data_IF_680903419836
#
_entry.id   IF_680903419836
#
_cell.length_a   1.000
_cell.length_b   1.000
_cell.length_c   1.000
_cell.angle_alpha   90.00
_cell.angle_beta   90.00
_cell.angle_gamma   90.00
#
_symmetry.space_group_name_H-M   'P 1'
#
loop_
_entity.id
_entity.type
_entity.pdbx_description
1 polymer ?
#
# COMPACT_ATOMS: atom_id res chain seq x y z
N UNK A 1 5.58 -5.97 -10.42
CA UNK A 1 5.12 -5.16 -9.42
C UNK A 1 4.43 -3.93 -10.06
N UNK A 2 4.28 -3.26 -11.31
CA UNK A 2 3.42 -2.71 -11.87
C UNK A 2 2.03 -3.39 -11.98
N UNK A 3 2.33 -4.60 -12.13
CA UNK A 3 0.83 -5.50 -12.50
C UNK A 3 0.08 -5.90 -10.99
N UNK A 4 1.08 -5.78 -10.42
CA UNK A 4 0.39 -5.85 -8.58
C UNK A 4 -0.39 -5.02 -8.17
N UNK A 5 0.33 -3.37 -8.14
CA UNK A 5 -0.40 -2.11 -8.22
C UNK A 5 -1.72 -1.81 -8.63
N UNK A 6 -1.68 -2.45 -10.01
CA UNK A 6 -2.93 -2.68 -10.92
C UNK A 6 -3.86 -3.45 -11.02
N UNK A 7 -3.38 -4.63 -10.29
CA UNK A 7 -4.23 -5.73 -9.75
C UNK A 7 -5.12 -5.54 -8.25
N UNK A 8 -4.01 -4.59 -7.06
CA UNK A 8 -4.77 -4.13 -6.24
C UNK A 8 -5.42 -2.62 -6.28
N UNK A 9 -5.53 -2.09 -6.91
CA UNK A 9 -6.12 -0.73 -7.11
C UNK A 9 -7.75 -1.64 -7.85
N UNK A 10 -7.89 -2.12 -8.70
CA UNK A 10 -8.50 -2.60 -9.23
C UNK A 10 -9.21 -3.66 -8.52
N UNK A 11 -9.17 -4.47 -7.56
CA UNK A 11 -9.59 -5.19 -6.33
C UNK A 11 -10.26 -4.01 -5.56
N UNK A 12 -9.49 -2.93 -5.18
CA UNK A 12 -10.27 -2.40 -4.24
C UNK A 12 -11.02 -1.04 -4.74
N UNK A 13 -10.91 -0.89 -5.69
CA UNK A 13 -12.14 -0.27 -6.68
C UNK A 13 -13.57 -0.92 -6.58
N UNK A 14 -13.35 -2.75 -7.37
CA UNK A 14 -14.25 -3.31 -6.63
C UNK A 14 -14.76 -3.69 -5.56
N UNK A 15 -13.72 -3.86 -4.53
CA UNK A 15 -14.39 -4.36 -3.09
C UNK A 15 -15.63 -2.83 -2.97
N UNK A 16 -14.73 -1.63 -2.91
CA UNK A 16 -15.72 -0.48 -2.31
C UNK A 16 -17.29 -0.28 -2.99
N UNK A 17 -17.04 -0.73 -4.52
CA UNK A 17 -18.56 -1.02 -4.97
C UNK A 17 -19.56 -2.13 -4.45
N UNK A 18 -18.61 -3.82 -4.55
CA UNK A 18 -19.66 -4.66 -3.73
C UNK A 18 -20.06 -4.75 -2.35
N UNK A 19 -19.02 -4.18 -1.40
CA UNK A 19 -18.75 -4.13 -0.19
C UNK A 19 -19.59 -3.11 0.32
N UNK A 20 -19.19 -1.47 -0.15
CA UNK A 20 -20.01 -0.70 0.65
C UNK A 20 -21.04 -0.20 -0.17
N UNK A 21 -20.98 -0.72 -1.54
CA UNK A 21 -22.19 0.34 -2.63
C UNK A 21 -21.52 1.42 -3.13
N UNK A 22 -20.23 1.81 -3.34
CA UNK A 22 -19.21 3.17 -3.48
C UNK A 22 -19.27 3.08 -4.85
N UNK A 23 -19.74 3.43 -5.53
CA UNK A 23 -19.15 4.29 -6.74
C UNK A 23 -18.40 4.75 -7.49
N UNK A 24 -16.70 4.36 -7.79
CA UNK A 24 -15.68 4.92 -7.81
C UNK A 24 -15.11 4.62 -9.69
N UNK A 25 -14.03 5.78 -9.64
CA UNK A 25 -13.59 5.77 -11.06
C UNK A 25 -12.20 5.37 -10.86
N UNK A 26 -12.92 3.71 -11.42
CA UNK A 26 -11.79 2.74 -11.06
C UNK A 26 -9.97 3.53 -11.39
N UNK A 27 -9.75 4.21 -12.48
CA UNK A 27 -8.60 4.60 -12.86
C UNK A 27 -7.70 5.69 -11.65
N UNK A 28 -8.73 6.62 -11.05
CA UNK A 28 -7.97 7.47 -9.63
C UNK A 28 -7.79 6.00 -8.56
N UNK A 29 -8.31 5.16 -7.99
CA UNK A 29 -7.69 4.20 -7.78
C UNK A 29 -6.35 3.85 -7.80
N UNK A 30 -6.42 2.69 -9.16
CA UNK A 30 -5.44 2.40 -9.52
C UNK A 30 -4.09 3.85 -9.61
N UNK A 31 -4.68 4.67 -9.93
CA UNK A 31 -3.30 5.55 -10.15
C UNK A 31 -2.79 5.86 -8.70
N UNK A 32 -4.07 5.76 -7.11
CA UNK A 32 -3.31 6.57 -5.91
C UNK A 32 -2.41 5.56 -5.72
N UNK A 33 -2.77 3.75 -5.93
CA UNK A 33 -1.87 3.01 -5.37
C UNK A 33 -0.28 2.95 -6.45
N UNK A 34 -0.24 3.63 -7.63
CA UNK A 34 1.27 3.70 -8.01
C UNK A 34 1.57 5.67 -7.84
N UNK A 35 1.14 6.08 -7.45
CA UNK A 35 1.47 7.08 -6.70
C UNK A 35 2.08 7.03 -5.58
N UNK A 36 1.21 6.27 -4.32
CA UNK A 36 1.88 5.87 -3.05
C UNK A 36 2.99 5.07 -3.33
N UNK A 37 2.83 4.00 -4.17
CA UNK A 37 4.16 3.11 -4.54
C UNK A 37 5.73 4.06 -5.10
N UNK A 38 5.12 5.00 -6.44
CA UNK A 38 6.22 5.96 -6.25
C UNK A 38 6.83 6.84 -5.52
N UNK A 39 6.21 7.58 -4.61
CA UNK A 39 6.41 8.26 -3.43
C UNK A 39 6.71 8.00 -2.54
N UNK A 40 6.13 6.62 -1.81
CA UNK A 40 6.92 5.51 -0.81
C UNK A 40 7.97 5.42 -1.04
N UNK A 41 8.52 5.00 -2.20
CA UNK A 41 9.95 4.25 -2.78
C UNK A 41 11.04 5.29 -2.73
N UNK A 42 10.41 6.65 -3.32
CA UNK A 42 11.55 8.00 -2.80
C UNK A 42 11.89 8.30 -2.25
N UNK A 43 10.90 8.52 -1.32
CA UNK A 43 10.66 9.68 0.04
C UNK A 43 10.40 8.67 1.24
N UNK A 44 10.12 7.42 1.46
CA UNK A 44 9.90 6.96 2.71
C UNK A 44 10.95 5.67 2.59
N UNK A 45 11.29 4.67 1.70
CA UNK A 45 11.91 3.49 1.59
C UNK A 45 13.05 3.82 2.12
N UNK A 46 13.86 5.07 1.52
CA UNK A 46 15.43 4.91 2.28
C UNK A 46 15.62 5.67 3.53
N UNK A 47 14.49 5.45 4.69
CA UNK A 47 14.50 5.94 5.96
C UNK A 47 14.59 4.14 6.72
N UNK A 48 13.93 3.58 6.27
CA UNK A 48 13.56 2.20 6.90
C UNK A 48 14.70 1.02 6.27
N UNK A 49 15.33 1.50 5.46
CA UNK A 49 16.05 0.03 5.28
C UNK A 49 17.80 0.52 5.00
N UNK A 50 18.34 -0.60 5.27
CA UNK A 50 20.11 -0.22 5.65
C UNK A 50 21.05 -0.64 4.42
N UNK A 51 20.62 -1.77 3.73
CA UNK A 51 22.05 -2.21 2.65
C UNK A 51 21.14 -2.64 1.69
N UNK A 52 21.58 -3.31 0.50
CA UNK A 52 20.88 -3.66 -0.89
C UNK A 52 20.45 -5.34 -0.51
N UNK A 53 19.65 -5.05 -1.92
CA UNK A 53 19.60 -6.50 -2.45
C UNK A 53 17.46 -7.18 -2.70
N UNK A 54 16.91 -6.76 -1.44
CA UNK A 54 15.36 -7.34 -2.20
C UNK A 54 14.07 -6.24 -2.40
N UNK A 55 12.59 -6.53 -2.53
CA UNK A 55 12.13 -5.83 -2.59
C UNK A 55 11.59 -5.14 -1.64
N UNK A 56 11.39 -4.05 -1.46
CA UNK A 56 10.76 -3.14 -0.45
C UNK A 56 9.12 -3.12 -0.49
N UNK A 57 8.80 -2.46 0.48
CA UNK A 57 7.49 -2.40 0.68
C UNK A 57 6.53 -2.16 -0.27
N UNK A 58 7.26 -1.32 -1.09
CA UNK A 58 6.96 -0.46 -2.41
C UNK A 58 6.42 -1.19 -3.07
N UNK A 59 7.49 -2.56 -3.43
CA UNK A 59 7.29 -3.72 -4.46
C UNK A 59 8.59 -2.82 -5.99
N UNK A 60 9.50 -2.65 -5.34
CA UNK A 60 10.63 -1.88 -6.22
C UNK A 60 12.10 -2.41 -6.07
N UNK A 61 12.65 -3.13 -7.25
CA UNK A 61 13.88 -3.59 -6.24
C UNK A 61 14.63 -2.18 -5.99
N UNK A 62 14.60 -1.85 -4.25
CA UNK A 62 15.30 -0.98 -3.83
C UNK A 62 16.54 -1.58 -3.61
N UNK A 63 18.21 -0.47 -3.70
CA UNK A 63 19.39 -0.75 -2.91
C UNK A 63 19.46 -0.71 -2.17
N UNK A 64 18.38 -1.22 -1.42
CA UNK A 64 18.18 -1.46 0.42
C UNK A 64 17.16 -1.98 0.99
N UNK A 65 17.92 -2.87 1.87
CA UNK A 65 17.14 -4.56 1.53
C UNK A 65 17.93 -5.51 2.77
N UNK A 66 18.44 -5.02 3.60
CA UNK A 66 18.19 -6.32 5.17
C UNK A 66 17.40 -4.81 6.02
N UNK A 67 15.91 -5.81 6.51
CA UNK A 67 15.13 -5.39 7.46
C UNK A 67 15.79 -6.42 8.77
N UNK A 68 16.16 -5.89 10.08
CA UNK A 68 16.06 -6.03 11.03
C UNK A 68 14.52 -6.19 11.39
N UNK A 69 14.28 -6.91 11.81
CA UNK A 69 12.71 -7.60 12.08
C UNK A 69 11.64 -6.66 12.99
N UNK A 70 12.48 -5.92 13.89
CA UNK A 70 11.71 -4.83 14.52
C UNK A 70 11.40 -3.72 13.69
N UNK A 71 12.96 -3.12 12.67
CA UNK A 71 12.64 -1.97 11.89
C UNK A 71 11.98 -2.57 10.58
N UNK A 72 11.34 -3.67 10.61
CA UNK A 72 10.39 -4.54 9.66
C UNK A 72 8.85 -3.89 9.71
N UNK A 73 8.45 -4.27 11.22
CA UNK A 73 7.40 -3.57 11.45
C UNK A 73 7.06 -2.35 11.53
N UNK A 74 8.39 -1.73 12.12
CA UNK A 74 8.11 -0.19 12.56
C UNK A 74 7.48 0.38 10.54
N UNK A 75 8.63 0.24 9.74
CA UNK A 75 8.72 0.31 8.19
C UNK A 75 7.41 0.37 7.66
N UNK A 76 6.98 -0.50 7.90
CA UNK A 76 5.59 -1.32 7.16
C UNK A 76 4.31 -0.20 7.93
N UNK A 77 4.31 0.05 9.36
CA UNK A 77 3.13 0.79 9.83
C UNK A 77 3.60 2.14 9.78
N UNK A 78 5.14 2.87 9.36
CA UNK A 78 5.15 4.37 8.63
C UNK A 78 4.51 4.39 7.37
N UNK A 79 4.77 3.31 6.28
CA UNK A 79 4.15 3.47 4.66
C UNK A 79 3.14 2.88 4.89
N UNK A 80 2.24 2.08 5.63
CA UNK A 80 0.63 2.10 5.59
C UNK A 80 0.43 3.80 5.74
N UNK A 81 0.60 4.22 7.08
CA UNK A 81 0.07 5.54 7.60
C UNK A 81 0.38 6.73 6.29
N UNK A 82 1.84 6.33 5.78
CA UNK A 82 1.96 7.78 4.62
C UNK A 82 0.83 7.07 3.46
N UNK A 83 0.56 6.02 2.80
CA UNK A 83 -0.13 5.17 1.76
C UNK A 83 -1.28 5.72 2.15
N UNK A 84 -2.15 5.63 3.73
CA UNK A 84 -3.54 6.76 3.70
C UNK A 84 -3.38 8.31 3.88
N UNK A 85 -2.48 8.54 3.63
CA UNK A 85 -1.94 10.20 3.59
C UNK A 85 -2.23 10.36 1.90
N UNK A 86 -1.05 9.59 1.58
CA UNK A 86 -1.09 9.86 -0.12
C UNK A 86 -2.17 9.62 -1.16
N UNK A 87 -2.91 8.17 -0.30
CA UNK A 87 -3.96 7.84 -1.53
C UNK A 87 -5.53 8.21 -1.20
N UNK A 88 -5.72 8.93 0.04
CA UNK A 88 -6.81 9.37 0.17
C UNK A 88 -7.65 10.90 -0.54
N UNK A 89 -6.60 11.88 -1.26
CA UNK A 89 -7.31 12.72 -1.95
C UNK A 89 -7.31 12.23 -3.54
N UNK A 90 -6.95 10.95 -3.77
CA UNK A 90 -7.35 10.47 -5.42
C UNK A 90 -8.46 9.69 -4.76
N UNK A 91 -9.03 9.20 -3.15
CA UNK A 91 -9.92 8.40 -3.21
C UNK A 91 -11.12 9.22 -3.03
N UNK A 92 -11.13 10.65 -2.61
CA UNK A 92 -12.20 11.19 -2.17
C UNK A 92 -12.06 11.83 -3.95
N UNK A 93 -11.59 11.97 -4.66
CA UNK A 93 -11.73 12.55 -6.39
C UNK A 93 -12.63 11.36 -6.75
N UNK A 94 -12.05 9.68 -6.81
CA UNK A 94 -12.68 9.00 -7.44
C UNK A 94 -14.40 8.66 -7.10
N UNK A 95 -14.73 8.93 -5.82
CA UNK A 95 -16.23 8.64 -5.22
C UNK A 95 -17.19 9.86 -7.02
N UNK A 96 -18.15 8.83 -7.29
CA UNK A 96 -19.12 9.82 -8.23
C UNK A 96 -20.10 10.05 -7.01
N UNK A 97 -20.32 9.80 -5.91
CA UNK A 97 -21.21 10.65 -5.10
C UNK A 97 -20.49 10.55 -4.23
N UNK A 98 -20.80 11.67 -3.63
CA UNK A 98 -19.72 12.68 -2.05
C UNK A 98 -20.27 11.80 -0.76
N UNK A 99 -19.58 11.51 0.00
CA UNK A 99 -19.63 10.88 1.13
C UNK A 99 -19.39 11.77 2.40
N UNK A 100 -19.47 11.79 3.42
CA UNK A 100 -18.79 12.51 4.21
C UNK A 100 -19.13 11.92 5.87
N UNK A 101 -17.98 11.91 6.78
CA UNK A 101 -17.84 11.78 7.75
C UNK A 101 -17.12 9.91 7.62
N UNK A 102 -17.81 9.23 8.85
CA UNK A 102 -17.24 8.13 8.88
C UNK A 102 -17.23 7.19 7.65
N UNK A 103 -18.51 7.65 7.22
CA UNK A 103 -19.40 7.09 5.55
C UNK A 103 -17.72 6.77 4.32
N UNK A 104 -17.52 7.97 4.96
CA UNK A 104 -16.39 8.48 3.75
C UNK A 104 -14.89 7.56 4.25
N UNK A 105 -14.65 7.58 5.25
CA UNK A 105 -13.59 7.71 5.69
C UNK A 105 -13.64 5.69 6.17
N UNK A 106 -14.32 5.12 6.83
CA UNK A 106 -14.26 3.87 6.93
C UNK A 106 -14.20 2.81 6.07
N UNK A 107 -14.82 3.04 4.74
CA UNK A 107 -14.55 2.07 3.79
C UNK A 107 -13.32 2.12 3.25
N UNK A 108 -12.51 3.52 3.27
CA UNK A 108 -11.24 3.78 2.65
C UNK A 108 -10.38 3.18 3.90
N UNK A 109 -10.53 3.18 4.88
CA UNK A 109 -9.44 2.61 5.76
C UNK A 109 -9.61 1.17 5.64
N UNK A 110 -11.11 0.50 5.41
CA UNK A 110 -10.66 -0.64 5.68
C UNK A 110 -10.69 -1.53 4.38
N UNK A 111 -10.39 -1.13 3.35
CA UNK A 111 -10.16 -1.27 2.12
C UNK A 111 -8.65 -1.23 1.83
N UNK A 112 -7.75 -0.46 2.30
CA UNK A 112 -6.35 0.22 2.45
C UNK A 112 -6.18 -0.91 3.40
N UNK A 113 -6.53 -0.85 4.56
CA UNK A 113 -5.98 -1.94 5.58
C UNK A 113 -5.89 -3.49 4.86
N UNK A 114 -7.06 -3.85 4.66
CA UNK A 114 -6.77 -5.20 4.19
C UNK A 114 -6.11 -5.51 3.00
N UNK A 115 -5.20 -4.54 2.10
CA UNK A 115 -4.39 -4.67 0.84
C UNK A 115 -3.57 -4.89 1.71
N UNK A 116 -3.43 -4.00 2.23
CA UNK A 116 -1.96 -3.64 2.79
C UNK A 116 -1.60 -4.78 3.99
N UNK A 117 -2.72 -5.20 5.20
CA UNK A 117 -2.13 -6.62 5.59
C UNK A 117 -2.19 -7.77 4.47
N UNK A 118 -2.25 -7.60 3.47
CA UNK A 118 -1.89 -9.08 1.92
C UNK A 118 -0.79 -8.45 2.02
N UNK A 119 -0.34 -7.33 1.56
CA UNK A 119 1.26 -6.81 1.37
C UNK A 119 2.22 -7.55 2.67
N UNK A 120 1.78 -7.31 3.58
CA UNK A 120 2.37 -7.47 4.56
C UNK A 120 2.82 -9.21 4.84
N UNK A 121 1.76 -9.81 4.82
CA UNK A 121 2.02 -11.41 4.91
C UNK A 121 3.19 -11.84 3.87
N UNK A 122 3.01 -11.10 2.72
CA UNK A 122 3.52 -11.62 1.30
C UNK A 122 5.15 -11.16 1.92
N UNK A 123 5.23 -9.99 1.89
CA UNK A 123 6.72 -9.31 2.54
C UNK A 123 7.27 -10.23 3.76
N UNK A 124 6.28 -10.52 4.38
CA UNK A 124 6.74 -10.87 5.87
C UNK A 124 7.28 -12.44 5.34
N UNK A 125 6.21 -13.27 4.35
CA UNK A 125 7.08 -14.70 4.01
C UNK A 125 8.34 -14.15 3.31
N UNK A 126 8.51 -13.63 2.40
CA UNK A 126 9.93 -13.70 1.97
C UNK A 126 10.74 -13.30 2.64
N UNK A 127 11.02 -12.24 3.51
CA UNK A 127 11.67 -11.96 4.15
C UNK A 127 12.04 -13.35 5.58
N UNK A 128 11.09 -13.88 6.17
CA UNK A 128 11.66 -14.75 7.32
C UNK A 128 12.04 -16.22 6.14
N UNK A 129 11.75 -15.75 4.76
CA UNK A 129 12.18 -17.60 4.20
C UNK A 129 13.47 -17.17 3.20
N UNK A 130 13.59 -16.52 3.05
CA UNK A 130 15.05 -15.36 2.16
C UNK A 130 16.25 -15.02 3.20
N UNK A 131 15.88 -14.54 4.41
CA UNK A 131 16.51 -14.21 5.32
C UNK A 131 17.70 -15.51 5.19
N UNK A 132 19.43 -15.50 5.32
CA UNK A 132 19.84 -16.19 5.81
C UNK A 132 20.35 -16.46 7.65
N UNK A 133 19.06 -16.47 7.90
CA UNK A 133 18.89 -16.37 9.48
C UNK A 133 20.94 -16.99 10.24
N UNK A 134 21.71 -16.28 10.25
CA UNK A 134 22.85 -16.62 11.12
C UNK A 134 22.85 -16.35 12.54
#
# INVERSE_FOLDING_TARGET
>A
MIWINFIIGTFESKFLLEKFNIPNRKWLIVAANYTSMFLGYYFIAPHFSFENGFPDFWGMKSRVGEYELGGFFIGFLCSFVATLIIEFPFYWLSLKTKQQGWRLLKPFFLVNLLTNCIMLLIYFAIVAFSAKWS
#
